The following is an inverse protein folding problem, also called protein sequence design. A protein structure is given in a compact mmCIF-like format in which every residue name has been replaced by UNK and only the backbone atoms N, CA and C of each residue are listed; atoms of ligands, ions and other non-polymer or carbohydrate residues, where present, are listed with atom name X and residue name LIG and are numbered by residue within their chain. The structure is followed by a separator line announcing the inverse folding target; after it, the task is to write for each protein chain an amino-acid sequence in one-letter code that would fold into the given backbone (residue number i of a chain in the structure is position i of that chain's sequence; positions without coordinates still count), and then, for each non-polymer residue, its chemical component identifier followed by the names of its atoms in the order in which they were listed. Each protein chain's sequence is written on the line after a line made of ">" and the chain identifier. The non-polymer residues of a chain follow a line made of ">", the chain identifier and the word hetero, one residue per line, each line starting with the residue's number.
data_IF_654853693364
#
_entry.id   IF_654853693364
#
_cell.length_a   1.000
_cell.length_b   1.000
_cell.length_c   1.000
_cell.angle_alpha   90.00
_cell.angle_beta   90.00
_cell.angle_gamma   90.00
#
_symmetry.space_group_name_H-M   'P 1'
#
loop_
_entity.id
_entity.type
_entity.pdbx_description
1 polymer ?
#
# COMPACT_ATOMS: atom_id res chain seq x y z
N UNK A 1 -19.85 -12.07 48.51
CA UNK A 1 -18.50 -12.25 47.69
C UNK A 1 -18.37 -11.34 46.41
N UNK A 2 -17.62 -11.05 46.27
CA UNK A 2 -17.63 -9.54 45.17
C UNK A 2 -17.61 -10.35 43.85
N UNK A 3 -18.60 -9.84 42.77
CA UNK A 3 -18.58 -10.36 41.69
C UNK A 3 -17.34 -9.86 40.60
N UNK A 4 -16.47 -10.80 40.45
CA UNK A 4 -15.23 -10.30 39.70
C UNK A 4 -15.83 -10.39 38.27
N UNK A 5 -15.57 -8.81 37.86
CA UNK A 5 -15.98 -7.98 37.13
C UNK A 5 -15.31 -8.71 35.42
N UNK A 6 -15.98 -9.28 34.86
CA UNK A 6 -15.93 -10.16 33.66
C UNK A 6 -16.02 -9.49 31.99
N UNK A 7 -16.46 -8.33 32.45
CA UNK A 7 -15.94 -6.46 31.71
C UNK A 7 -14.52 -6.45 31.39
N UNK A 8 -13.73 -6.45 31.81
CA UNK A 8 -12.22 -5.98 32.29
C UNK A 8 -11.70 -7.00 31.81
N UNK A 9 -11.35 -8.32 31.81
CA UNK A 9 -10.63 -9.73 31.43
C UNK A 9 -11.03 -9.34 29.72
N UNK A 10 -12.57 -9.14 29.31
CA UNK A 10 -12.93 -9.07 28.18
C UNK A 10 -12.03 -7.78 27.14
N UNK A 11 -11.98 -6.51 27.64
CA UNK A 11 -11.79 -5.55 27.19
C UNK A 11 -10.12 -5.56 26.62
N UNK A 12 -9.43 -6.00 27.83
CA UNK A 12 -7.96 -6.66 27.90
C UNK A 12 -7.72 -7.40 26.53
N UNK A 13 -8.70 -8.54 26.57
CA UNK A 13 -8.01 -9.27 24.68
C UNK A 13 -8.67 -8.61 24.17
N UNK A 14 -9.66 -7.55 24.01
CA UNK A 14 -10.38 -7.27 23.01
C UNK A 14 -8.45 -6.04 22.07
N UNK A 15 -7.81 -5.09 23.02
CA UNK A 15 -6.70 -4.81 22.93
C UNK A 15 -5.84 -5.18 22.72
N UNK A 16 -5.48 -6.33 23.11
CA UNK A 16 -4.78 -7.29 22.52
C UNK A 16 -4.75 -7.97 21.48
N UNK A 17 -6.24 -7.87 21.33
CA UNK A 17 -6.46 -8.70 20.09
C UNK A 17 -5.69 -7.52 19.01
N UNK A 18 -6.37 -6.53 18.73
CA UNK A 18 -5.54 -5.36 17.68
C UNK A 18 -4.53 -5.62 17.27
N UNK A 19 -3.62 -5.11 18.65
CA UNK A 19 -1.82 -5.27 18.79
C UNK A 19 -1.89 -6.28 17.82
N UNK A 20 -2.22 -7.61 17.96
CA UNK A 20 -1.67 -8.57 17.17
C UNK A 20 -2.17 -8.86 15.51
N UNK A 21 -3.50 -8.21 15.66
CA UNK A 21 -3.79 -8.05 13.77
C UNK A 21 -2.98 -6.94 13.55
N UNK A 22 -2.66 -5.94 13.81
CA UNK A 22 -1.91 -5.02 13.98
C UNK A 22 -0.33 -5.36 13.81
N UNK A 23 0.20 -6.24 14.24
CA UNK A 23 1.62 -6.36 14.41
C UNK A 23 1.77 -7.40 12.96
N UNK A 24 0.92 -8.69 12.46
CA UNK A 24 0.54 -9.09 11.47
C UNK A 24 0.57 -8.54 10.26
N UNK A 25 -0.36 -7.44 9.85
CA UNK A 25 -0.53 -5.99 9.33
C UNK A 25 1.28 -5.91 8.44
N UNK A 26 2.11 -5.61 10.12
CA UNK A 26 3.52 -4.65 9.89
C UNK A 26 4.21 -5.50 9.16
N UNK A 27 4.34 -7.28 10.09
CA UNK A 27 4.73 -8.28 9.48
C UNK A 27 4.47 -8.57 8.01
N UNK A 28 3.56 -8.92 7.70
CA UNK A 28 3.30 -9.29 6.15
C UNK A 28 3.71 -8.32 4.95
N UNK A 29 3.57 -6.96 5.58
CA UNK A 29 3.76 -5.93 4.55
C UNK A 29 5.66 -5.32 4.65
N UNK A 30 6.10 -6.06 5.84
CA UNK A 30 7.83 -6.26 5.07
C UNK A 30 7.97 -7.36 4.58
N UNK A 31 7.78 -8.53 4.84
CA UNK A 31 7.92 -10.12 4.16
C UNK A 31 7.67 -9.81 2.15
N UNK A 32 6.27 -8.55 2.12
CA UNK A 32 6.09 -8.60 0.99
C UNK A 32 7.63 -7.49 0.15
N UNK A 33 7.64 -6.70 0.79
CA UNK A 33 8.61 -5.54 0.40
C UNK A 33 10.20 -6.75 0.33
N UNK A 34 10.59 -7.76 1.03
CA UNK A 34 11.40 -8.26 1.33
C UNK A 34 11.65 -9.50 0.22
N UNK A 35 10.07 -10.10 -0.20
CA UNK A 35 10.09 -11.40 -0.43
C UNK A 35 9.67 -11.04 -2.14
N UNK A 36 8.71 -10.44 -2.10
CA UNK A 36 7.63 -9.77 -3.35
C UNK A 36 8.27 -9.04 -4.32
N UNK A 37 8.65 -7.77 -3.96
CA UNK A 37 9.11 -6.73 -4.41
C UNK A 37 10.45 -7.36 -5.15
N UNK A 38 11.48 -7.38 -4.49
CA UNK A 38 12.65 -7.93 -5.19
C UNK A 38 12.39 -8.48 -6.93
N UNK A 39 11.62 -9.36 -6.70
CA UNK A 39 11.09 -9.86 -7.90
C UNK A 39 10.37 -9.20 -9.02
N UNK A 40 10.19 -8.00 -8.38
CA UNK A 40 9.16 -7.47 -9.55
C UNK A 40 9.95 -6.18 -10.10
N UNK A 41 11.57 -6.10 -9.91
CA UNK A 41 12.61 -5.64 -10.50
C UNK A 41 13.25 -4.61 -9.86
N UNK A 42 14.38 -4.70 -9.58
CA UNK A 42 15.34 -4.15 -9.27
C UNK A 42 14.95 -2.63 -8.17
N UNK A 43 14.64 -2.43 -7.13
CA UNK A 43 14.81 -1.39 -6.57
C UNK A 43 15.85 -0.47 -6.30
N UNK A 44 17.13 -1.33 -6.54
CA UNK A 44 18.66 -0.69 -6.37
C UNK A 44 19.09 0.02 -7.82
N UNK A 45 18.26 -0.16 -8.57
CA UNK A 45 18.18 0.23 -10.09
C UNK A 45 18.28 1.68 -10.41
N UNK A 46 18.32 2.56 -9.75
CA UNK A 46 18.19 4.08 -9.81
C UNK A 46 16.58 4.81 -10.10
N UNK A 47 15.57 5.35 -9.27
CA UNK A 47 14.57 5.45 -9.42
C UNK A 47 14.56 6.89 -10.32
N UNK A 48 14.12 6.79 -11.80
CA UNK A 48 13.72 7.58 -12.42
C UNK A 48 12.84 8.25 -12.66
N UNK A 49 12.52 9.27 -11.88
CA UNK A 49 11.16 10.28 -12.57
C UNK A 49 10.55 9.97 -14.48
N UNK A 50 10.03 9.30 -14.27
CA UNK A 50 9.15 9.01 -16.03
C UNK A 50 8.09 10.18 -16.14
N UNK A 51 8.19 11.02 -16.61
CA UNK A 51 7.28 12.40 -17.45
C UNK A 51 5.80 11.23 -17.51
N UNK A 52 4.79 12.30 -17.20
CA UNK A 52 3.49 12.30 -17.41
C UNK A 52 3.64 12.44 -19.40
N UNK A 53 3.13 11.47 -20.07
CA UNK A 53 2.95 11.84 -21.33
C UNK A 53 2.26 12.92 -21.27
N UNK A 54 2.32 14.03 -22.53
CA UNK A 54 1.42 15.21 -22.76
C UNK A 54 0.36 14.71 -23.62
N UNK A 55 -0.46 15.16 -23.18
CA UNK A 55 -1.65 14.28 -24.00
C UNK A 55 -1.84 15.10 -25.86
N UNK A 56 -2.06 14.10 -26.53
CA UNK A 56 -2.68 14.47 -27.97
C UNK A 56 -3.24 15.73 -28.09
N UNK A 57 -3.10 16.30 -29.29
CA UNK A 57 -3.60 17.72 -29.28
C UNK A 57 -4.64 17.07 -30.97
N UNK A 58 -5.88 17.22 -30.76
CA UNK A 58 -6.87 16.63 -32.13
C UNK A 58 -7.43 17.98 -33.10
N UNK A 59 -7.95 18.37 -34.08
CA UNK A 59 -8.48 19.08 -34.56
C UNK A 59 -10.24 19.23 -34.32
N UNK A 60 -11.20 19.48 -34.35
CA UNK A 60 -12.96 19.70 -34.37
C UNK A 60 -12.91 18.38 -35.29
N UNK A 61 -11.82 18.08 -36.55
CA UNK A 61 -12.35 16.67 -37.60
C UNK A 61 -11.93 15.73 -36.73
N UNK A 62 -11.26 15.38 -35.87
CA UNK A 62 -10.57 14.70 -35.17
C UNK A 62 -9.10 14.29 -36.04
N UNK A 63 -8.24 14.73 -36.54
CA UNK A 63 -7.16 15.02 -37.10
C UNK A 63 -6.26 15.19 -35.86
N UNK A 64 -4.99 14.78 -36.02
CA UNK A 64 -4.13 14.97 -35.36
C UNK A 64 -3.15 15.97 -35.33
N UNK A 65 -3.19 17.09 -34.34
CA UNK A 65 -2.50 17.82 -34.60
C UNK A 65 -1.03 17.89 -34.05
N UNK A 66 -1.00 17.57 -32.75
CA UNK A 66 0.43 17.08 -32.14
C UNK A 66 0.55 16.22 -31.05
N UNK A 67 1.28 15.29 -30.88
CA UNK A 67 1.46 14.55 -29.61
C UNK A 67 3.25 14.41 -29.21
N UNK A 68 3.45 13.77 -28.24
CA UNK A 68 4.50 13.52 -27.53
C UNK A 68 5.34 12.52 -28.65
N UNK A 69 6.89 12.69 -28.97
CA UNK A 69 7.34 12.29 -30.03
C UNK A 69 8.58 11.36 -29.16
#
# INVERSE_FOLDING_TARGET
>A
MMEKAPHLQSRIFFVAAIFVATAMVVVYNLAHWQIVAPRKGNLSGGVTWVPAPRGNIFDSTGHLLATDI
#
